data_IF_612424074509
#
_entry.id   IF_612424074509
#
_cell.length_a   1.000
_cell.length_b   1.000
_cell.length_c   1.000
_cell.angle_alpha   90.00
_cell.angle_beta   90.00
_cell.angle_gamma   90.00
#
_symmetry.space_group_name_H-M   'P 1'
#
loop_
_entity.id
_entity.type
_entity.pdbx_description
1 polymer ?
#
# COMPACT_ATOMS: atom_id res chain seq x y z
N UNK A 1 -10.74 -14.71 -3.70
CA UNK A 1 -10.88 -14.86 -3.27
C UNK A 1 -9.64 -15.50 -1.78
N UNK A 2 -9.33 -13.98 -0.99
CA UNK A 2 -7.89 -14.35 -0.50
C UNK A 2 -8.59 -14.06 0.93
N UNK A 3 -8.82 -15.34 1.59
CA UNK A 3 -8.96 -15.48 3.02
C UNK A 3 -7.71 -16.05 3.52
N UNK A 4 -6.93 -14.78 4.29
CA UNK A 4 -5.56 -14.14 5.24
C UNK A 4 -4.58 -15.30 5.05
N UNK A 5 -3.39 -15.46 4.84
CA UNK A 5 -2.29 -16.29 4.86
C UNK A 5 -2.60 -16.70 6.62
N UNK A 6 -2.14 -17.91 6.43
CA UNK A 6 -1.61 -18.75 7.67
C UNK A 6 -0.63 -17.57 8.48
N UNK A 7 -0.69 -17.46 10.04
CA UNK A 7 0.46 -16.91 10.48
C UNK A 7 1.66 -17.20 10.22
N UNK A 8 1.93 -18.48 10.11
CA UNK A 8 3.06 -19.14 9.49
C UNK A 8 4.17 -18.72 8.01
N UNK A 9 3.28 -18.00 7.31
CA UNK A 9 3.13 -17.32 6.23
C UNK A 9 3.77 -15.95 6.31
N UNK A 10 3.66 -15.64 7.38
CA UNK A 10 3.43 -14.07 7.74
C UNK A 10 5.61 -13.88 7.37
N UNK A 11 6.27 -14.48 7.82
CA UNK A 11 7.64 -14.60 8.05
C UNK A 11 8.54 -14.71 6.51
N UNK A 12 7.73 -15.52 5.75
CA UNK A 12 8.15 -15.60 4.28
C UNK A 12 7.68 -15.20 3.26
N UNK A 13 6.43 -13.73 3.57
CA UNK A 13 6.50 -12.56 2.58
C UNK A 13 7.25 -11.80 2.70
N UNK A 14 8.13 -11.83 1.12
CA UNK A 14 9.07 -10.78 0.75
C UNK A 14 8.66 -9.48 1.14
N UNK A 15 7.39 -9.00 0.69
CA UNK A 15 6.83 -7.53 0.82
C UNK A 15 5.10 -7.94 1.32
N UNK A 16 5.19 -6.86 2.24
CA UNK A 16 4.15 -6.54 3.16
C UNK A 16 3.17 -4.90 2.39
N UNK A 17 1.73 -5.04 2.25
CA UNK A 17 1.22 -3.74 1.97
C UNK A 17 0.23 -3.86 2.57
N UNK A 18 -0.01 -2.70 3.36
CA UNK A 18 -0.91 -2.26 4.19
C UNK A 18 -1.83 -0.92 3.65
N UNK A 19 -2.74 -0.96 2.97
CA UNK A 19 -3.79 -0.08 2.11
C UNK A 19 -4.79 0.15 3.15
N UNK A 20 -5.34 1.17 2.97
CA UNK A 20 -6.55 2.00 4.17
C UNK A 20 -7.33 3.19 3.48
N UNK A 21 -8.23 3.31 3.17
CA UNK A 21 -8.79 4.06 2.75
C UNK A 21 -8.51 4.98 1.58
N UNK A 22 -7.81 3.75 0.16
CA UNK A 22 -7.47 4.10 -0.57
C UNK A 22 -5.38 5.05 -0.38
N UNK A 23 -5.01 5.12 1.03
CA UNK A 23 -3.78 5.54 1.56
C UNK A 23 -3.01 4.48 1.71
N UNK A 24 -1.41 4.27 1.47
CA UNK A 24 -0.75 3.57 2.10
C UNK A 24 -0.19 4.06 3.45
N UNK A 25 -0.33 2.60 4.38
CA UNK A 25 -0.14 2.82 5.32
C UNK A 25 1.40 2.54 5.64
N UNK A 26 1.86 1.19 5.01
CA UNK A 26 2.89 0.65 5.38
C UNK A 26 3.54 -0.10 3.39
N UNK A 27 4.51 -0.35 3.21
CA UNK A 27 5.17 -0.79 1.77
C UNK A 27 6.25 -1.57 2.17
N UNK A 28 6.76 -2.45 2.29
CA UNK A 28 8.19 -3.39 3.33
C UNK A 28 8.01 -4.67 2.98
N UNK A 29 9.21 -5.51 3.89
CA UNK A 29 9.33 -6.29 4.18
C UNK A 29 8.43 -6.90 5.91
N UNK A 30 7.89 -7.89 5.75
CA UNK A 30 6.31 -8.09 6.47
C UNK A 30 7.07 -8.18 8.25
N UNK A 31 8.22 -8.89 8.37
CA UNK A 31 8.83 -8.71 9.12
C UNK A 31 9.19 -7.51 9.60
N UNK A 32 9.48 -6.58 9.34
CA UNK A 32 9.49 -5.19 9.50
C UNK A 32 8.70 -4.04 9.61
N UNK A 33 7.25 -4.69 9.39
CA UNK A 33 6.08 -4.05 9.64
C UNK A 33 5.76 -3.63 11.62
N UNK A 34 5.84 -5.04 11.89
CA UNK A 34 5.95 -5.16 13.79
C UNK A 34 6.83 -3.92 14.15
N UNK A 35 7.41 -3.57 14.05
CA UNK A 35 8.69 -2.76 14.29
C UNK A 35 8.19 -1.53 13.98
N UNK A 36 8.34 -1.40 12.75
CA UNK A 36 7.19 0.33 11.86
C UNK A 36 6.35 0.73 12.46
N UNK A 37 5.11 -0.06 13.02
CA UNK A 37 4.03 -0.30 13.70
C UNK A 37 3.75 0.47 15.19
N UNK A 38 5.03 -0.58 16.30
CA UNK A 38 5.35 -0.61 17.16
C UNK A 38 6.06 1.24 17.37
N UNK A 39 7.00 1.33 16.79
CA UNK A 39 7.87 2.81 16.85
C UNK A 39 6.32 4.06 16.85
N UNK A 40 5.33 3.72 16.10
CA UNK A 40 4.66 4.59 16.11
C UNK A 40 3.25 4.80 17.39
N UNK A 41 3.46 3.57 17.95
CA UNK A 41 2.56 3.02 19.44
C UNK A 41 1.27 2.12 19.03
N UNK A 42 1.43 1.39 17.82
CA UNK A 42 0.94 0.57 17.61
C UNK A 42 1.71 -0.54 17.76
N UNK A 43 2.08 -1.54 19.04
CA UNK A 43 2.12 -2.94 19.52
C UNK A 43 1.52 -3.85 19.01
N UNK A 44 2.04 -4.60 18.47
CA UNK A 44 1.40 -6.13 17.87
C UNK A 44 1.24 -7.07 19.29
N UNK A 45 -0.06 -7.32 19.36
CA UNK A 45 0.23 -8.27 21.07
C UNK A 45 0.86 -9.40 20.82
N UNK A 46 1.07 -10.22 21.64
CA UNK A 46 1.97 -11.14 21.94
C UNK A 46 0.79 -12.37 21.48
N UNK A 47 1.61 -13.78 20.44
CA UNK A 47 0.60 -14.67 20.05
C UNK A 47 -0.53 -14.49 18.93
N UNK A 48 -0.24 -13.00 18.39
CA UNK A 48 -1.73 -12.70 17.83
C UNK A 48 -0.87 -12.40 16.42
N UNK A 49 -1.47 -13.21 15.37
CA UNK A 49 -1.20 -13.12 13.70
C UNK A 49 -0.79 -11.42 13.23
N UNK A 50 0.28 -11.33 12.95
CA UNK A 50 0.36 -9.54 12.82
C UNK A 50 -0.39 -9.03 11.60
N UNK A 51 -1.15 -10.19 10.36
CA UNK A 51 -1.99 -9.49 9.50
C UNK A 51 -3.16 -9.13 10.05
N UNK A 52 -3.63 -10.00 10.69
CA UNK A 52 -4.74 -9.57 11.50
C UNK A 52 -5.04 -8.47 12.11
N UNK A 53 -3.71 -8.42 13.16
CA UNK A 53 -3.93 -7.14 14.16
C UNK A 53 -3.84 -5.73 12.63
N UNK A 54 -2.52 -5.71 11.78
CA UNK A 54 -2.67 -4.88 11.30
C UNK A 54 -4.42 -4.38 10.02
N UNK A 55 -5.03 -5.47 10.08
CA UNK A 55 -6.31 -5.01 9.14
C UNK A 55 -6.89 -4.85 10.34
N UNK A 56 -6.83 -4.75 11.11
CA UNK A 56 -7.99 -4.20 12.07
C UNK A 56 -7.64 -3.10 12.40
N UNK A 57 -6.43 -2.62 12.99
CA UNK A 57 -5.90 -1.54 12.89
C UNK A 57 -6.27 -0.58 11.71
N UNK A 58 -6.29 -1.31 11.18
CA UNK A 58 -6.37 -0.42 9.82
C UNK A 58 -8.12 -0.06 9.11
N UNK A 59 -8.69 -0.55 9.76
CA UNK A 59 -10.22 -0.32 9.51
C UNK A 59 -10.86 0.50 10.45
N UNK A 60 -11.32 1.45 9.96
CA UNK A 60 -12.08 2.50 10.90
C UNK A 60 -13.43 2.24 11.49
N UNK A 61 -14.01 1.30 10.84
CA UNK A 61 -15.33 0.48 11.85
C UNK A 61 -14.69 -0.43 12.72
N UNK A 62 -13.48 -0.85 13.28
CA UNK A 62 -13.31 -1.32 14.66
C UNK A 62 -13.05 -0.47 15.75
N UNK A 63 -13.26 -0.55 16.78
CA UNK A 63 -12.58 0.32 17.90
C UNK A 63 -11.10 -0.08 18.30
N UNK A 64 -10.68 1.28 18.83
CA UNK A 64 -8.76 1.29 18.83
C UNK A 64 -8.14 1.44 17.20
N UNK A 65 -8.95 1.23 16.10
CA UNK A 65 -8.56 1.98 14.93
C UNK A 65 -7.13 2.87 14.86
N UNK A 66 -6.11 2.79 14.20
CA UNK A 66 -5.20 3.90 13.99
C UNK A 66 -5.28 4.98 13.47
N UNK A 67 -4.81 6.26 13.62
CA UNK A 67 -5.44 7.49 12.81
C UNK A 67 -4.57 7.34 11.51
N UNK A 68 -5.45 6.97 10.45
CA UNK A 68 -4.75 6.77 9.17
C UNK A 68 -4.30 7.49 8.62
N UNK A 69 -4.92 8.84 8.44
CA UNK A 69 -4.10 10.17 8.04
C UNK A 69 -2.90 10.64 8.28
N UNK A 70 -2.59 10.33 10.10
CA UNK A 70 -1.38 10.34 10.81
C UNK A 70 -0.52 9.05 10.34
N UNK A 71 -0.56 8.01 9.86
CA UNK A 71 0.12 6.53 9.23
C UNK A 71 0.29 6.75 8.08
N UNK A 72 -0.47 7.30 6.96
CA UNK A 72 0.24 7.70 6.15
C UNK A 72 0.92 8.91 5.77
N UNK A 73 0.50 10.11 6.46
CA UNK A 73 1.33 11.16 6.60
C UNK A 73 3.09 10.58 6.83
N UNK A 74 2.96 10.08 7.96
CA UNK A 74 4.08 9.15 8.33
C UNK A 74 5.05 8.28 7.90
N UNK A 75 4.12 7.29 7.12
CA UNK A 75 4.88 6.45 5.76
C UNK A 75 5.31 7.04 4.42
N UNK A 76 4.48 8.37 4.49
CA UNK A 76 5.16 9.07 3.33
C UNK A 76 6.51 9.64 3.37
N UNK A 77 6.89 9.90 4.92
CA UNK A 77 8.31 10.55 4.89
C UNK A 77 9.29 9.62 5.29
N UNK A 78 9.03 8.12 5.17
CA UNK A 78 9.76 7.14 4.96
C UNK A 78 10.67 7.11 3.38
N UNK A 79 11.68 6.87 3.44
CA UNK A 79 12.53 6.42 1.93
C UNK A 79 11.61 5.18 1.26
N UNK A 80 11.21 4.34 2.16
CA UNK A 80 10.14 3.78 1.03
C UNK A 80 8.86 4.28 0.58
N UNK A 81 8.24 5.25 1.75
CA UNK A 81 6.80 6.03 1.25
C UNK A 81 7.74 7.20 0.58
N UNK A 82 8.53 7.77 0.11
CA UNK A 82 9.13 8.80 -0.88
C UNK A 82 9.30 7.39 -2.18
N UNK A 83 9.98 6.72 -1.91
CA UNK A 83 10.58 5.85 -3.30
C UNK A 83 9.17 5.47 -4.09
N UNK A 84 8.14 4.90 -3.41
CA UNK A 84 6.81 4.71 -3.67
C UNK A 84 5.97 6.01 -3.95
N UNK A 85 6.13 7.05 -3.72
CA UNK A 85 5.25 8.22 -4.30
C UNK A 85 6.40 8.19 -5.93
N UNK A 86 7.65 8.54 -5.77
CA UNK A 86 8.20 8.52 -6.53
C UNK A 86 7.58 8.09 -8.16
N UNK A 87 7.89 6.46 -7.77
CA UNK A 87 7.07 5.42 -8.82
C UNK A 87 5.63 5.86 -9.44
N UNK A 88 5.23 6.10 -8.16
CA UNK A 88 3.33 6.27 -8.83
C UNK A 88 3.27 7.66 -9.94
N UNK A 89 4.24 8.99 -9.28
CA UNK A 89 4.27 10.55 -9.90
C UNK A 89 5.03 9.82 -11.59
N UNK A 90 6.43 8.81 -11.40
CA UNK A 90 7.20 8.46 -12.91
C UNK A 90 6.08 7.84 -13.42
N UNK A 91 4.85 6.69 -12.97
CA UNK A 91 4.27 6.14 -13.76
C UNK A 91 3.08 6.84 -14.32
N UNK A 92 2.22 7.99 -13.59
CA UNK A 92 1.31 9.14 -14.09
C UNK A 92 1.42 10.15 -15.06
N UNK A 93 2.61 10.40 -15.72
CA UNK A 93 3.28 10.97 -16.51
C UNK A 93 2.37 10.20 -18.13
N UNK A 94 1.88 11.66 -18.85
CA UNK A 94 1.23 11.12 -19.95
C UNK A 94 2.88 10.51 -20.78
N UNK A 95 2.88 9.17 -20.66
CA UNK A 95 3.84 8.89 -21.61
C UNK A 95 3.45 9.36 -22.77
N UNK A 96 4.71 10.37 -23.35
CA UNK A 96 4.76 10.93 -24.69
C UNK A 96 5.36 10.15 -25.48
N UNK A 97 3.53 9.87 -26.91
CA UNK A 97 4.58 8.88 -27.34
C UNK A 97 5.51 8.44 -28.04
N UNK A 98 6.19 7.56 -28.42
CA UNK A 98 7.54 7.80 -28.74
C UNK A 98 7.37 8.44 -30.17
N UNK A 99 7.65 9.39 -31.10
CA UNK A 99 7.58 9.93 -32.17
C UNK A 99 8.01 8.94 -33.21
N UNK A 100 7.15 7.76 -33.74
CA UNK A 100 7.34 6.70 -34.19
C UNK A 100 6.82 7.58 -35.93
N UNK A 101 7.35 8.23 -36.35
CA UNK A 101 6.67 8.58 -38.02
C UNK A 101 6.35 7.22 -38.62
N UNK A 102 5.31 7.60 -39.01
CA UNK A 102 4.66 6.84 -39.95
C UNK A 102 3.98 5.65 -39.73
N UNK A 103 2.53 5.46 -40.03
CA UNK A 103 1.56 4.12 -40.06
C UNK A 103 1.95 2.77 -39.06
N UNK A 104 0.71 2.68 -38.52
CA UNK A 104 -0.37 0.99 -38.57
C UNK A 104 -1.34 1.80 -37.01
N UNK A 105 -2.27 1.50 -38.00
CA UNK A 105 -3.47 1.35 -36.97
C UNK A 105 -3.32 0.86 -35.44
N UNK A 106 -3.66 1.32 -34.32
CA UNK A 106 -4.39 0.70 -33.34
C UNK A 106 -5.49 0.91 -32.74
N UNK A 107 -6.67 0.37 -32.44
CA UNK A 107 -8.02 0.41 -32.60
C UNK A 107 -7.93 1.21 -30.74
N UNK A 108 -9.36 1.89 -30.70
CA UNK A 108 -9.91 2.04 -29.85
C UNK A 108 -9.97 2.08 -28.62
N UNK A 109 -9.44 3.21 -27.62
CA UNK A 109 -10.18 3.26 -26.27
C UNK A 109 -11.11 4.17 -26.11
N UNK A 110 -12.43 4.09 -25.87
CA UNK A 110 -13.49 4.65 -25.31
C UNK A 110 -13.56 4.61 -24.54
N UNK A 111 -12.86 5.25 -23.12
CA UNK A 111 -13.69 5.69 -22.18
C UNK A 111 -14.37 7.19 -21.48
N UNK A 112 -15.48 6.96 -21.80
CA UNK A 112 -16.60 7.83 -21.13
C UNK A 112 -16.17 8.71 -19.85
N UNK A 113 -16.34 10.01 -19.96
CA UNK A 113 -16.64 11.18 -19.10
C UNK A 113 -17.44 10.36 -17.67
N UNK A 114 -17.29 10.42 -16.55
CA UNK A 114 -18.57 11.71 -15.52
C UNK A 114 -17.85 12.10 -14.55
N UNK A 115 -18.27 13.07 -14.27
CA UNK A 115 -18.31 14.06 -13.02
C UNK A 115 -17.97 13.08 -11.63
#
# INVERSE_FOLDING_TARGET
>A
TIHQPPSEVWEDFDKFCLLSQGKCLYFGEAGKAVDYFAARGYQCPAYTNPADYFLRLSNTDFEGHADVDRLWQAFGQTPQGVALQGELSTSMQPQTPPRVGATSSYRNNLFSQLV
#
